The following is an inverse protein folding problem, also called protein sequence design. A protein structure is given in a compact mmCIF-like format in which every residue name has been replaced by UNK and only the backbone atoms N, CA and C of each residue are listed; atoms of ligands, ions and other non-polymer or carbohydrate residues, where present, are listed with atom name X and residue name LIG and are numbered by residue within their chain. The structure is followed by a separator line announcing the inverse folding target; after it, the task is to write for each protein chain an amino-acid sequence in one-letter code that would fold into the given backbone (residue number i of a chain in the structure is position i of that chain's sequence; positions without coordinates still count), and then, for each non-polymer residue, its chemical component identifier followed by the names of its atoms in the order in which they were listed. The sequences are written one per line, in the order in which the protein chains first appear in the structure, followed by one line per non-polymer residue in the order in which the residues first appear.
data_IF_012275199295
#
_entry.id   IF_012275199295
#
_cell.length_a   1.000
_cell.length_b   1.000
_cell.length_c   1.000
_cell.angle_alpha   90.00
_cell.angle_beta   90.00
_cell.angle_gamma   90.00
#
_symmetry.space_group_name_H-M   'P 1'
#
loop_
_entity.id
_entity.type
_entity.pdbx_description
1 polymer ?
#
# COMPACT_ATOMS: atom_id res chain seq x y z
N UNK A 1 -2.50 -24.07 -3.72
CA UNK A 1 -2.10 -22.49 -4.58
C UNK A 1 -1.89 -21.63 -3.30
N UNK A 2 -0.56 -21.70 -3.18
CA UNK A 2 0.22 -20.79 -2.68
C UNK A 2 0.99 -19.76 -3.85
N UNK A 3 0.05 -19.10 -4.03
CA UNK A 3 0.32 -17.85 -5.09
C UNK A 3 1.13 -16.71 -4.92
N UNK A 4 1.81 -16.23 -3.40
CA UNK A 4 2.62 -15.12 -3.59
C UNK A 4 3.42 -15.76 -2.24
N UNK A 5 4.73 -15.36 -2.18
CA UNK A 5 5.42 -15.46 -1.47
C UNK A 5 5.19 -14.94 0.04
N UNK A 6 5.87 -15.59 1.11
CA UNK A 6 5.19 -15.12 2.87
C UNK A 6 5.56 -13.88 2.71
N UNK A 7 6.64 -13.01 2.48
CA UNK A 7 7.30 -11.99 3.13
C UNK A 7 6.39 -10.97 2.53
N UNK A 8 5.79 -11.31 0.99
CA UNK A 8 5.03 -10.21 0.46
C UNK A 8 3.90 -9.55 1.23
N UNK A 9 3.26 -11.33 1.31
CA UNK A 9 1.83 -10.85 1.90
C UNK A 9 2.38 -9.92 3.35
N UNK A 10 3.34 -10.19 3.97
CA UNK A 10 3.39 -9.69 5.42
C UNK A 10 3.82 -8.08 5.03
N UNK A 11 4.75 -7.58 4.22
CA UNK A 11 5.02 -6.59 3.10
C UNK A 11 3.47 -5.85 2.75
N UNK A 12 2.33 -6.58 2.59
CA UNK A 12 1.12 -5.92 2.13
C UNK A 12 0.28 -5.75 3.60
N UNK A 13 0.48 -6.57 3.90
CA UNK A 13 -0.14 -5.95 5.61
C UNK A 13 0.64 -5.17 6.16
N UNK A 14 1.71 -4.51 6.42
CA UNK A 14 2.28 -3.28 6.83
C UNK A 14 1.73 -2.23 6.42
N UNK A 15 2.20 -2.33 4.76
CA UNK A 15 0.93 -1.68 3.85
C UNK A 15 -0.26 -0.56 4.09
N UNK A 16 -0.62 -1.95 4.76
CA UNK A 16 -2.25 -1.79 4.57
C UNK A 16 -2.35 -1.12 6.19
N UNK A 17 -2.25 -1.26 7.28
CA UNK A 17 -1.97 -0.67 8.22
C UNK A 17 -1.13 1.07 8.50
N UNK A 18 -0.27 1.05 7.59
CA UNK A 18 0.30 2.45 7.65
C UNK A 18 -0.46 3.31 6.53
N UNK A 19 -1.01 2.76 5.50
CA UNK A 19 -2.05 3.73 4.84
C UNK A 19 -3.41 3.74 5.53
N UNK A 20 -3.97 3.01 6.25
CA UNK A 20 -5.13 3.56 7.61
C UNK A 20 -4.68 4.28 8.33
N UNK A 21 -3.32 4.39 8.97
CA UNK A 21 -3.19 5.24 9.73
C UNK A 21 -3.16 6.83 9.57
N UNK A 22 -1.98 6.70 7.87
CA UNK A 22 -1.76 8.06 7.57
C UNK A 22 -3.54 8.10 6.76
N UNK A 23 -4.74 7.59 6.62
CA UNK A 23 -5.59 8.30 6.28
C UNK A 23 -6.61 8.80 7.74
N UNK A 24 -6.24 8.37 9.15
CA UNK A 24 -6.47 9.01 10.08
C UNK A 24 -6.34 10.07 10.66
N UNK A 25 -5.10 10.00 10.89
CA UNK A 25 -4.11 10.92 10.95
C UNK A 25 -4.28 11.94 10.58
N UNK A 26 -4.42 12.23 9.08
CA UNK A 26 -4.26 12.99 7.78
C UNK A 26 -5.25 13.99 8.10
N UNK A 27 -6.56 13.17 8.47
CA UNK A 27 -7.91 13.80 8.40
C UNK A 27 -7.88 14.40 9.52
N UNK A 28 -7.60 14.21 10.89
CA UNK A 28 -6.71 14.79 12.56
C UNK A 28 -6.38 16.19 11.88
N UNK A 29 -5.01 16.20 11.16
CA UNK A 29 -4.42 17.00 10.59
C UNK A 29 -4.90 18.15 10.15
N UNK A 30 -5.74 17.89 9.09
CA UNK A 30 -6.07 18.67 8.23
C UNK A 30 -7.74 19.46 8.87
N UNK A 31 -8.26 19.01 9.55
CA UNK A 31 -9.33 19.67 10.54
C UNK A 31 -8.92 20.19 11.60
N UNK A 32 -8.35 19.75 12.20
CA UNK A 32 -7.51 20.54 13.74
C UNK A 32 -7.13 22.23 13.29
N UNK A 33 -6.98 22.44 12.31
CA UNK A 33 -6.52 24.21 12.15
C UNK A 33 -8.00 24.75 12.19
N UNK A 34 -9.21 24.30 12.04
CA UNK A 34 -10.47 25.00 11.80
C UNK A 34 -11.52 25.51 12.97
N UNK A 35 -10.73 24.99 14.38
CA UNK A 35 -11.40 25.00 15.53
C UNK A 35 -10.97 24.30 17.06
N UNK A 36 -10.81 24.85 17.78
CA UNK A 36 -10.63 24.51 19.46
C UNK A 36 -9.31 24.22 20.25
N UNK A 37 -8.91 25.12 20.86
CA UNK A 37 -7.91 24.56 21.61
C UNK A 37 -7.28 23.49 22.48
N UNK A 38 -8.36 22.53 22.42
CA UNK A 38 -7.63 21.04 23.12
C UNK A 38 -6.89 20.56 21.95
N UNK A 39 -7.33 20.74 20.48
CA UNK A 39 -6.89 19.78 19.58
C UNK A 39 -5.33 19.66 19.64
N UNK A 40 -3.84 20.90 20.37
CA UNK A 40 -2.93 21.12 19.83
C UNK A 40 -2.21 19.33 20.31
N UNK A 41 -2.52 18.79 21.40
CA UNK A 41 -1.65 17.38 21.43
C UNK A 41 -2.55 16.62 20.95
N UNK A 42 -3.12 16.14 20.44
CA UNK A 42 -4.03 15.33 19.71
C UNK A 42 -3.70 15.42 17.96
N UNK A 43 -3.15 16.83 17.78
CA UNK A 43 -2.31 17.01 16.54
C UNK A 43 -0.93 16.51 16.97
N UNK A 44 0.19 16.93 17.79
CA UNK A 44 0.87 16.56 17.50
C UNK A 44 1.36 14.72 17.75
N UNK A 45 0.31 14.24 18.61
CA UNK A 45 0.47 12.90 18.51
C UNK A 45 -0.47 12.43 16.69
N UNK A 46 -0.66 13.17 16.28
CA UNK A 46 -1.36 12.59 14.96
C UNK A 46 -0.02 12.94 13.76
N UNK A 47 0.81 13.96 14.08
CA UNK A 47 1.87 14.35 13.25
C UNK A 47 2.97 13.39 13.37
N UNK A 48 3.43 12.81 14.31
CA UNK A 48 4.15 11.79 14.77
C UNK A 48 4.19 10.81 14.03
N UNK A 49 2.72 10.05 14.64
CA UNK A 49 2.37 9.07 13.69
C UNK A 49 2.23 8.53 12.41
N UNK A 50 1.64 9.85 11.37
CA UNK A 50 1.69 10.39 10.33
C UNK A 50 2.70 9.96 9.65
N UNK A 51 4.05 10.62 10.16
CA UNK A 51 5.26 10.66 9.73
C UNK A 51 5.90 9.41 9.64
N UNK A 52 5.89 8.74 10.44
CA UNK A 52 6.36 7.46 10.61
C UNK A 52 5.63 6.52 9.99
N UNK A 53 4.50 6.10 9.70
CA UNK A 53 3.78 5.54 9.11
C UNK A 53 4.07 5.72 7.40
N UNK A 54 4.66 6.99 7.40
CA UNK A 54 4.74 7.83 5.68
C UNK A 54 6.01 7.27 5.65
N UNK A 55 6.95 7.62 6.42
CA UNK A 55 8.14 6.65 6.40
C UNK A 55 8.56 5.24 6.08
N UNK A 56 7.76 4.12 6.63
CA UNK A 56 7.20 3.03 7.09
C UNK A 56 7.15 2.51 5.59
N UNK A 57 5.74 3.44 4.98
CA UNK A 57 5.57 3.35 3.53
C UNK A 57 6.61 3.80 2.95
N UNK A 58 7.28 4.62 2.69
CA UNK A 58 8.75 4.60 1.70
C UNK A 58 9.35 3.59 1.82
N UNK A 59 10.07 3.70 2.95
CA UNK A 59 11.11 2.78 2.70
C UNK A 59 10.88 0.91 2.44
N UNK A 60 9.63 0.93 2.63
CA UNK A 60 8.71 -0.64 2.32
C UNK A 60 8.40 -0.39 1.09
N UNK A 61 8.50 0.54 0.45
CA UNK A 61 8.15 0.46 -0.67
C UNK A 61 9.13 0.05 -1.47
N UNK A 62 10.33 0.80 -1.31
CA UNK A 62 11.50 0.79 -1.81
C UNK A 62 12.56 -0.71 -1.90
N UNK A 63 11.57 -1.20 -0.33
CA UNK A 63 12.38 -2.53 -0.71
C UNK A 63 11.80 -3.65 -1.17
N UNK A 64 10.43 -3.32 -1.60
CA UNK A 64 9.57 -4.17 -1.99
C UNK A 64 9.75 -3.96 -3.64
N UNK A 65 10.38 -2.75 -4.00
CA UNK A 65 11.22 -2.40 -5.25
C UNK A 65 12.45 -3.38 -6.09
N UNK A 66 12.98 -3.34 -5.00
CA UNK A 66 14.38 -3.86 -4.44
C UNK A 66 14.18 -5.43 -4.70
N UNK A 67 13.58 -5.65 -3.83
CA UNK A 67 13.07 -7.08 -3.68
C UNK A 67 12.62 -7.58 -5.22
N UNK A 68 12.02 -6.98 -6.15
CA UNK A 68 11.25 -8.03 -7.00
C UNK A 68 12.02 -7.80 -7.92
N UNK A 69 12.87 -6.61 -8.15
CA UNK A 69 14.34 -6.50 -9.06
C UNK A 69 15.12 -7.99 -8.73
N UNK A 70 15.84 -7.98 -7.92
CA UNK A 70 16.89 -8.92 -7.25
C UNK A 70 16.28 -10.18 -7.30
N UNK A 71 15.28 -10.27 -6.78
CA UNK A 71 14.79 -11.75 -7.00
C UNK A 71 13.96 -12.22 -8.30
N UNK A 72 13.72 -11.46 -9.24
CA UNK A 72 13.58 -11.65 -10.85
C UNK A 72 11.92 -12.08 -10.59
N UNK A 73 11.62 -11.71 -9.59
CA UNK A 73 9.73 -11.41 -9.37
C UNK A 73 9.25 -10.88 -9.96
N UNK A 74 9.70 -9.80 -10.45
CA UNK A 74 9.19 -8.63 -11.56
C UNK A 74 8.95 -9.68 -12.96
N UNK A 75 9.05 -10.51 -13.58
CA UNK A 75 8.79 -11.33 -14.40
C UNK A 75 7.46 -11.60 -14.41
N UNK A 76 6.66 -12.05 -13.25
CA UNK A 76 5.46 -11.97 -12.95
C UNK A 76 4.35 -10.47 -13.28
N UNK A 77 5.22 -9.17 -13.17
CA UNK A 77 4.00 -8.33 -13.31
C UNK A 77 4.47 -7.83 -15.16
N UNK A 78 5.52 -8.73 -16.11
CA UNK A 78 5.49 -8.36 -17.47
C UNK A 78 3.68 -8.90 -17.99
N UNK A 79 3.10 -7.52 -18.33
CA UNK A 79 2.17 -7.85 -19.43
C UNK A 79 2.43 -8.06 -20.71
N UNK A 80 2.34 -9.18 -21.01
CA UNK A 80 2.61 -9.47 -22.29
C UNK A 80 1.43 -9.16 -23.25
N UNK A 81 1.84 -7.64 -24.04
CA UNK A 81 0.56 -7.00 -24.85
C UNK A 81 0.26 -7.34 -26.00
N UNK A 82 0.86 -9.15 -26.78
CA UNK A 82 0.17 -9.35 -27.84
C UNK A 82 -1.00 -9.69 -27.99
N UNK A 83 -1.50 -10.08 -26.42
CA UNK A 83 -2.96 -11.02 -26.37
C UNK A 83 -3.59 -10.33 -25.12
N UNK A 84 -3.08 -9.79 -24.31
CA UNK A 84 -4.18 -8.70 -23.07
C UNK A 84 -5.23 -8.98 -23.32
N UNK A 85 -6.17 -8.21 -24.44
CA UNK A 85 -7.55 -8.28 -23.92
C UNK A 85 -7.96 -9.88 -24.76
N UNK A 86 -7.88 -10.83 -25.01
CA UNK A 86 -7.47 -11.97 -25.23
C UNK A 86 -8.12 -12.81 -23.88
N UNK A 87 -6.85 -12.80 -23.63
CA UNK A 87 -6.56 -13.25 -22.37
C UNK A 87 -7.55 -13.03 -21.01
N UNK A 88 -8.17 -10.96 -20.95
CA UNK A 88 -8.60 -10.45 -19.89
C UNK A 88 -10.35 -11.03 -20.52
N UNK A 89 -10.49 -11.70 -21.55
CA UNK A 89 -11.86 -12.00 -22.10
C UNK A 89 -11.92 -13.47 -21.78
N UNK A 90 -10.88 -14.27 -21.82
CA UNK A 90 -11.02 -15.64 -21.31
C UNK A 90 -11.16 -15.92 -19.94
N UNK A 91 -10.30 -15.16 -19.30
CA UNK A 91 -10.22 -15.20 -17.54
C UNK A 91 -11.56 -14.86 -16.95
N UNK A 92 -12.31 -13.68 -17.62
CA UNK A 92 -13.42 -12.94 -17.44
C UNK A 92 -14.50 -13.80 -17.71
N UNK A 93 -14.42 -14.50 -18.60
CA UNK A 93 -15.43 -16.21 -18.81
C UNK A 93 -15.29 -17.43 -17.92
N UNK A 94 -14.45 -17.49 -17.85
CA UNK A 94 -13.69 -18.39 -16.52
C UNK A 94 -14.33 -18.42 -15.33
N UNK A 95 -14.27 -17.36 -14.94
CA UNK A 95 -14.62 -16.72 -13.57
C UNK A 95 -16.50 -16.56 -12.83
N UNK A 96 -17.09 -16.21 -14.26
CA UNK A 96 -18.21 -15.89 -14.33
C UNK A 96 -19.31 -17.05 -14.56
N UNK A 97 -18.40 -18.68 -15.10
CA UNK A 97 -19.05 -19.66 -15.36
C UNK A 97 -19.08 -20.61 -14.11
#
# INVERSE_FOLDING_TARGET
MYLYPKWLRLWHLINALAVIILIVTGIKIRYSGEGAGTAIEAVSGSVTWHNISATVLTIGYLAFVAGNILTGNGKHYRLKGKDLMKNIKKQFRYYIK
#
